data_IF_030616895465
#
_entry.id   IF_030616895465
#
_cell.length_a   1.000
_cell.length_b   1.000
_cell.length_c   1.000
_cell.angle_alpha   90.00
_cell.angle_beta   90.00
_cell.angle_gamma   90.00
#
_symmetry.space_group_name_H-M   'P 1'
#
loop_
_entity.id
_entity.type
_entity.pdbx_description
1 polymer ?
#
# COMPACT_ATOMS: atom_id res chain seq x y z
N UNK A 1 27.60 -22.61 -3.54
CA UNK A 1 28.35 -21.79 -5.14
C UNK A 1 28.84 -21.02 -3.82
N UNK A 2 29.26 -20.18 -4.43
CA UNK A 2 29.84 -19.11 -4.34
C UNK A 2 28.45 -17.85 -5.00
N UNK A 3 28.55 -16.46 -4.37
CA UNK A 3 27.68 -15.51 -4.83
C UNK A 3 28.99 -14.92 -6.21
N UNK A 4 28.42 -14.98 -7.76
CA UNK A 4 29.09 -14.17 -8.04
C UNK A 4 29.31 -12.63 -8.04
N UNK A 5 30.60 -11.99 -8.74
CA UNK A 5 31.18 -10.48 -8.93
C UNK A 5 30.14 -9.90 -8.66
N UNK A 6 30.40 -8.65 -8.80
CA UNK A 6 28.57 -8.15 -9.17
C UNK A 6 27.51 -8.29 -8.28
N UNK A 7 27.15 -9.27 -7.77
CA UNK A 7 25.82 -9.41 -7.16
C UNK A 7 25.39 -7.99 -6.50
N UNK A 8 24.27 -7.72 -6.28
CA UNK A 8 23.99 -6.54 -6.10
C UNK A 8 23.46 -6.65 -4.26
N UNK A 9 24.23 -5.37 -3.84
CA UNK A 9 23.96 -4.49 -2.51
C UNK A 9 22.29 -4.78 -2.07
N UNK A 10 22.17 -5.00 -0.92
CA UNK A 10 20.98 -4.92 -0.53
C UNK A 10 20.32 -3.26 -0.61
N UNK A 11 19.64 -3.26 -1.09
CA UNK A 11 19.28 -1.54 -0.83
C UNK A 11 18.01 -1.65 0.21
N UNK A 12 18.46 -0.31 1.30
CA UNK A 12 17.44 -0.04 2.20
C UNK A 12 16.76 1.04 2.23
N UNK A 13 15.86 1.43 2.24
CA UNK A 13 14.89 2.05 1.73
C UNK A 13 14.89 3.19 3.95
N UNK A 14 15.02 2.68 4.32
CA UNK A 14 14.99 3.54 5.80
C UNK A 14 15.68 2.89 6.40
N UNK A 15 16.63 3.11 8.03
CA UNK A 15 17.12 3.05 8.87
C UNK A 15 16.74 2.42 10.23
N UNK A 16 16.94 1.40 10.83
CA UNK A 16 16.31 1.04 12.15
C UNK A 16 16.22 2.38 12.96
N UNK A 17 17.34 3.31 13.08
CA UNK A 17 17.13 4.19 13.38
C UNK A 17 15.99 5.47 13.90
N UNK A 18 16.04 5.55 12.02
CA UNK A 18 14.63 6.55 11.67
C UNK A 18 13.50 5.80 11.96
N UNK A 19 13.75 4.18 11.51
CA UNK A 19 12.04 3.77 11.79
C UNK A 19 11.81 3.57 13.75
N UNK A 20 12.59 3.63 14.33
CA UNK A 20 12.63 3.37 15.80
C UNK A 20 12.07 4.62 16.29
N UNK A 21 12.49 6.15 15.96
CA UNK A 21 12.49 7.29 16.35
C UNK A 21 11.34 8.05 15.87
N UNK A 22 10.18 6.82 14.78
CA UNK A 22 9.08 7.89 14.09
C UNK A 22 7.93 7.50 15.27
N UNK A 23 7.47 8.51 15.93
CA UNK A 23 6.33 8.49 16.58
C UNK A 23 4.97 7.64 16.83
N UNK A 24 4.59 7.13 15.10
CA UNK A 24 3.87 6.05 14.81
C UNK A 24 4.70 4.66 15.26
N UNK A 25 5.49 4.43 15.53
CA UNK A 25 6.43 2.55 15.29
C UNK A 25 5.87 1.85 16.01
N UNK A 26 5.72 2.84 17.57
CA UNK A 26 4.91 1.92 18.67
C UNK A 26 3.62 1.26 18.75
N UNK A 27 2.50 2.30 17.94
CA UNK A 27 1.29 1.92 17.67
C UNK A 27 1.21 0.47 16.64
N UNK A 28 2.38 1.11 15.18
CA UNK A 28 1.95 0.18 13.86
C UNK A 28 2.86 -1.27 14.82
N UNK A 29 3.84 -1.03 15.50
CA UNK A 29 4.40 -2.36 15.92
C UNK A 29 3.28 -3.11 16.15
N UNK A 30 2.24 -2.60 16.85
CA UNK A 30 1.12 -3.08 18.21
C UNK A 30 0.16 -3.62 17.24
N UNK A 31 0.04 -3.78 15.82
CA UNK A 31 -1.02 -4.23 15.19
C UNK A 31 -1.57 -2.64 14.85
N UNK A 32 -1.67 -1.37 15.17
CA UNK A 32 -2.19 -0.28 14.96
C UNK A 32 -2.41 -0.36 13.24
N UNK A 33 -2.82 -0.59 11.96
CA UNK A 33 -2.30 -0.57 10.88
C UNK A 33 -2.46 0.70 9.73
N UNK A 34 -3.48 2.11 10.68
CA UNK A 34 -3.04 3.40 10.36
C UNK A 34 -1.75 3.98 10.32
N UNK A 35 -1.17 3.60 12.04
CA UNK A 35 -0.01 3.42 12.10
C UNK A 35 0.95 3.24 11.47
N UNK A 36 1.08 2.10 11.06
CA UNK A 36 0.89 1.38 10.16
C UNK A 36 1.92 2.28 8.64
N UNK A 37 0.07 2.97 7.85
CA UNK A 37 0.36 3.30 7.09
C UNK A 37 1.30 4.56 6.94
N UNK A 38 1.18 5.59 8.13
CA UNK A 38 1.73 6.43 8.40
C UNK A 38 2.91 6.23 8.34
N UNK A 39 3.60 4.85 8.94
CA UNK A 39 5.10 5.10 9.07
C UNK A 39 5.44 4.42 7.44
N UNK A 40 5.53 3.93 7.25
CA UNK A 40 5.45 3.07 5.68
C UNK A 40 5.59 4.17 4.81
N UNK A 41 4.69 4.87 4.49
CA UNK A 41 5.04 6.30 3.81
C UNK A 41 5.94 7.35 4.28
N UNK A 42 6.56 7.44 5.42
CA UNK A 42 6.92 8.71 6.17
C UNK A 42 8.70 7.65 6.15
N UNK A 43 8.91 6.40 5.81
CA UNK A 43 10.05 5.44 5.55
C UNK A 43 10.47 5.32 4.62
N UNK A 44 9.49 5.61 3.89
CA UNK A 44 9.54 5.48 1.78
C UNK A 44 10.97 6.30 1.93
N UNK A 45 11.99 6.13 2.71
CA UNK A 45 12.76 7.37 1.21
C UNK A 45 14.16 6.26 1.02
N UNK A 46 15.30 6.96 0.57
CA UNK A 46 16.74 6.25 0.47
C UNK A 46 16.44 6.64 -1.30
N UNK A 47 18.41 6.91 -1.91
CA UNK A 47 18.53 7.03 -3.42
C UNK A 47 18.07 5.85 -4.74
N UNK A 48 17.13 6.83 -5.64
CA UNK A 48 17.25 6.10 -6.63
C UNK A 48 17.83 6.42 -7.46
N UNK A 49 18.49 5.49 -8.21
CA UNK A 49 19.40 5.14 -9.33
C UNK A 49 18.37 5.62 -10.68
N UNK A 50 18.62 6.92 -11.37
CA UNK A 50 18.26 7.18 -12.43
C UNK A 50 18.62 6.19 -13.63
N UNK A 51 17.45 5.86 -14.34
CA UNK A 51 17.06 5.43 -15.46
C UNK A 51 17.09 3.65 -15.50
N UNK A 52 17.57 3.38 -13.99
CA UNK A 52 17.70 2.04 -13.61
C UNK A 52 16.16 1.13 -13.15
N UNK A 53 16.35 0.22 -13.85
CA UNK A 53 14.36 -0.85 -13.66
C UNK A 53 14.98 -1.00 -12.38
N UNK A 54 13.45 -1.26 -11.50
CA UNK A 54 13.23 -1.90 -10.21
C UNK A 54 12.17 -2.70 -10.57
N UNK A 55 12.53 -3.63 -9.15
CA UNK A 55 11.51 -4.62 -9.17
C UNK A 55 10.98 -4.59 -7.72
N UNK A 56 9.89 -4.27 -7.11
CA UNK A 56 9.07 -4.09 -5.58
C UNK A 56 8.75 -5.50 -5.16
N UNK A 57 9.33 -5.56 -4.00
CA UNK A 57 9.33 -6.93 -3.49
C UNK A 57 8.56 -6.83 -2.15
N UNK A 58 7.50 -7.29 -2.14
CA UNK A 58 6.84 -7.50 -0.30
C UNK A 58 6.48 -8.61 -0.12
N UNK A 59 5.94 -9.08 1.25
CA UNK A 59 5.46 -10.48 1.80
C UNK A 59 4.33 -10.57 1.12
N UNK A 60 3.48 -9.15 1.08
CA UNK A 60 1.72 -9.03 1.40
C UNK A 60 1.38 -7.64 0.37
N UNK A 61 0.40 -7.62 -0.48
CA UNK A 61 -0.19 -6.81 -0.72
C UNK A 61 -2.22 -6.70 0.17
N UNK A 62 -2.34 -5.78 1.05
CA UNK A 62 -3.48 -5.20 1.78
C UNK A 62 -4.08 -4.62 0.31
N UNK A 63 -4.27 -3.41 0.76
CA UNK A 63 -4.43 -2.34 -0.52
C UNK A 63 -4.09 -1.97 -1.28
N UNK A 64 -2.60 -2.24 -1.14
CA UNK A 64 -1.44 -1.81 -2.25
C UNK A 64 -1.31 -0.33 -1.97
N UNK A 65 -1.61 0.40 -1.20
CA UNK A 65 -1.05 1.79 -0.76
C UNK A 65 0.75 1.79 -0.80
N UNK A 66 1.06 1.17 -0.03
CA UNK A 66 2.55 0.81 0.09
C UNK A 66 3.31 0.52 -1.30
N UNK A 67 3.08 -0.69 -1.72
CA UNK A 67 3.11 -0.48 -3.19
C UNK A 67 3.06 0.80 -4.26
N UNK A 68 1.95 1.35 -3.92
CA UNK A 68 1.67 2.75 -4.87
C UNK A 68 2.71 3.95 -4.38
N UNK A 69 2.78 4.06 -3.37
CA UNK A 69 3.76 4.68 -3.03
C UNK A 69 5.14 4.88 -3.15
N UNK A 70 5.75 3.56 -2.93
CA UNK A 70 6.93 3.22 -3.07
C UNK A 70 7.09 3.61 -4.63
N UNK A 71 6.36 2.99 -5.86
CA UNK A 71 6.08 2.76 -7.26
C UNK A 71 6.54 4.47 -7.63
N UNK A 72 6.07 5.36 -7.03
CA UNK A 72 5.50 7.00 -6.85
C UNK A 72 7.03 7.61 -6.38
N UNK A 73 7.65 6.97 -5.45
CA UNK A 73 8.91 7.55 -4.93
C UNK A 73 9.63 7.07 -5.97
N UNK A 74 10.15 5.72 -6.57
CA UNK A 74 11.02 4.83 -7.47
C UNK A 74 10.98 5.95 -9.20
N UNK A 75 9.47 6.25 -8.96
CA UNK A 75 9.76 7.10 -10.78
C UNK A 75 9.37 8.44 -10.71
N UNK A 76 9.01 9.22 -9.61
CA UNK A 76 9.76 10.44 -9.39
C UNK A 76 11.10 10.91 -9.33
N UNK A 77 11.71 9.55 -9.08
CA UNK A 77 12.89 10.09 -8.75
C UNK A 77 13.55 9.84 -10.20
N UNK A 78 13.07 9.59 -11.05
CA UNK A 78 13.84 8.68 -12.39
C UNK A 78 13.96 7.17 -13.02
N UNK A 79 13.71 6.35 -11.84
CA UNK A 79 13.51 4.87 -11.90
C UNK A 79 12.41 4.39 -12.58
N UNK A 80 12.73 3.22 -13.16
CA UNK A 80 11.13 2.86 -13.47
C UNK A 80 11.06 1.50 -12.68
N UNK A 81 9.88 1.25 -11.96
CA UNK A 81 9.03 -0.02 -11.67
C UNK A 81 8.69 -1.09 -12.77
N UNK A 82 9.05 -1.70 -12.84
CA UNK A 82 8.95 -2.80 -14.15
C UNK A 82 8.32 -4.18 -13.54
N UNK A 83 8.44 -4.11 -12.01
CA UNK A 83 7.36 -5.28 -11.72
C UNK A 83 7.08 -5.26 -10.54
N UNK A 84 6.21 -5.97 -10.34
CA UNK A 84 6.19 -5.92 -8.43
C UNK A 84 5.56 -7.23 -8.11
N UNK A 85 6.13 -7.70 -6.98
CA UNK A 85 5.56 -9.03 -7.03
C UNK A 85 5.89 -9.32 -5.06
N UNK A 86 4.18 -10.22 -4.80
CA UNK A 86 4.17 -10.47 -3.08
C UNK A 86 3.76 -12.04 -3.20
N UNK A 87 4.35 -12.48 -1.69
CA UNK A 87 3.89 -13.62 -1.33
C UNK A 87 2.63 -13.82 -1.27
N UNK A 88 1.61 -12.83 -0.63
CA UNK A 88 0.23 -13.34 -0.46
C UNK A 88 -0.59 -11.79 -0.91
N UNK A 89 -2.17 -12.04 -1.16
CA UNK A 89 -2.87 -10.50 -1.32
C UNK A 89 -4.03 -10.72 -0.46
N UNK A 90 -5.07 -9.16 0.00
CA UNK A 90 -5.94 -9.36 0.20
C UNK A 90 -6.86 -9.58 -1.06
N UNK A 91 -8.30 -9.92 -0.37
CA UNK A 91 -9.19 -10.20 -1.36
C UNK A 91 -9.60 -8.57 -1.88
N UNK A 92 -9.13 -8.75 -3.42
CA UNK A 92 -9.39 -7.48 -4.21
C UNK A 92 -8.23 -7.03 -4.87
N UNK A 93 -7.23 -7.75 -4.14
CA UNK A 93 -5.96 -6.67 -4.16
C UNK A 93 -4.82 -7.04 -5.42
N UNK A 94 -5.22 -8.13 -6.18
CA UNK A 94 -4.38 -8.78 -7.19
C UNK A 94 -4.43 -8.12 -8.27
N UNK A 95 -5.03 -6.09 -7.91
CA UNK A 95 -4.50 -4.86 -9.40
C UNK A 95 -4.11 -4.35 -8.18
N UNK A 96 -3.37 -3.52 -8.55
CA UNK A 96 -2.91 -2.32 -7.74
C UNK A 96 -3.21 -1.34 -8.90
N UNK A 97 -2.89 -1.40 -9.71
CA UNK A 97 -3.00 0.42 -10.83
C UNK A 97 -4.64 0.20 -11.06
N UNK A 98 -5.26 1.15 -10.61
CA UNK A 98 -6.69 1.79 -11.06
C UNK A 98 -6.78 1.57 -12.24
N UNK A 99 -8.28 1.23 -12.51
CA UNK A 99 -8.97 0.84 -13.76
C UNK A 99 -9.42 2.29 -14.05
N UNK A 100 -9.33 2.63 -15.24
CA UNK A 100 -10.53 3.91 -15.79
C UNK A 100 -11.70 3.67 -15.65
N UNK A 101 -12.32 2.51 -15.68
CA UNK A 101 -13.68 2.10 -15.20
C UNK A 101 -14.21 2.10 -14.18
N UNK A 102 -12.97 1.92 -12.36
CA UNK A 102 -13.23 2.32 -11.44
C UNK A 102 -13.08 3.52 -11.06
N UNK A 103 -11.93 4.32 -11.59
CA UNK A 103 -12.24 5.90 -11.88
C UNK A 103 -13.28 6.39 -12.53
N UNK A 104 -13.66 6.50 -13.15
CA UNK A 104 -15.15 6.86 -13.65
C UNK A 104 -16.24 6.75 -12.74
N UNK A 105 -16.47 5.47 -12.66
CA UNK A 105 -17.79 4.46 -11.36
C UNK A 105 -17.38 5.51 -10.17
N UNK A 106 -16.10 5.62 -9.68
CA UNK A 106 -16.07 6.52 -8.46
C UNK A 106 -16.38 8.07 -8.62
N UNK A 107 -15.66 8.69 -9.84
CA UNK A 107 -16.26 10.05 -10.02
C UNK A 107 -17.55 10.36 -10.31
N UNK A 108 -18.71 9.70 -10.89
CA UNK A 108 -20.09 9.51 -11.27
C UNK A 108 -20.93 9.17 -9.75
N UNK A 109 -20.31 8.62 -8.76
CA UNK A 109 -21.00 8.47 -7.54
C UNK A 109 -20.64 9.29 -6.90
N UNK A 110 -19.47 9.73 -6.61
CA UNK A 110 -19.29 10.90 -5.35
C UNK A 110 -19.24 12.21 -5.97
N UNK A 111 -18.80 12.20 -7.13
CA UNK A 111 -18.68 13.52 -7.76
C UNK A 111 -17.11 14.38 -7.22
N UNK A 112 -17.18 15.75 -7.37
CA UNK A 112 -15.80 16.73 -7.35
C UNK A 112 -16.29 16.95 -5.81
N UNK A 113 -16.99 16.87 -4.71
CA UNK A 113 -17.00 16.68 -3.20
C UNK A 113 -15.76 15.94 -2.99
N UNK A 114 -15.55 14.57 -3.20
CA UNK A 114 -14.65 13.28 -2.96
C UNK A 114 -13.32 13.77 -3.53
N UNK A 115 -13.24 14.22 -4.69
CA UNK A 115 -12.15 14.76 -5.58
C UNK A 115 -11.46 15.86 -4.82
N UNK A 116 -12.27 17.02 -4.10
CA UNK A 116 -11.64 18.18 -3.64
C UNK A 116 -11.29 17.89 -2.10
N UNK A 117 -12.08 16.84 -1.16
CA UNK A 117 -11.75 16.82 -0.12
C UNK A 117 -10.39 15.75 -0.35
N UNK A 118 -9.87 14.71 -0.91
CA UNK A 118 -8.90 13.61 -1.73
C UNK A 118 -7.70 14.54 -1.73
N UNK A 119 -7.63 15.97 -2.51
CA UNK A 119 -6.82 16.42 -2.98
C UNK A 119 -6.22 17.95 -2.10
N UNK A 120 -7.29 17.81 -0.88
CA UNK A 120 -7.15 18.92 0.15
C UNK A 120 -6.75 18.00 1.17
N UNK A 121 -6.54 16.78 1.39
CA UNK A 121 -6.31 16.19 2.35
C UNK A 121 -5.22 15.31 2.08
N UNK A 122 -4.70 14.55 1.08
CA UNK A 122 -3.37 13.94 0.56
C UNK A 122 -3.02 14.47 -0.18
N UNK A 123 -3.15 15.62 -0.74
CA UNK A 123 -2.53 16.34 -1.50
C UNK A 123 -2.22 16.01 -3.46
N UNK A 124 -3.15 14.81 -3.57
CA UNK A 124 -3.41 14.33 -4.84
C UNK A 124 -4.78 13.83 -5.40
N UNK A 125 -4.87 13.68 -6.70
CA UNK A 125 -6.05 13.16 -7.23
C UNK A 125 -6.36 11.77 -6.94
N UNK A 126 -8.32 11.03 -7.37
CA UNK A 126 -8.75 10.27 -7.09
C UNK A 126 -8.03 9.26 -8.09
N UNK A 127 -7.23 9.70 -9.16
CA UNK A 127 -6.56 9.12 -10.34
C UNK A 127 -5.31 8.16 -9.63
N UNK A 128 -4.91 8.94 -8.95
CA UNK A 128 -3.76 8.24 -7.76
C UNK A 128 -3.74 7.17 -6.98
N UNK A 129 -5.30 6.56 -6.75
CA UNK A 129 -5.41 5.26 -6.07
C UNK A 129 -5.25 4.24 -6.28
N UNK A 130 -5.20 3.38 -5.44
CA UNK A 130 -4.88 1.93 -5.81
C UNK A 130 -6.74 1.65 -6.25
N UNK A 131 -6.81 0.47 -7.27
CA UNK A 131 -8.01 0.05 -7.58
C UNK A 131 -9.09 -0.87 -6.50
N UNK A 132 -8.43 -1.22 -5.31
CA UNK A 132 -8.68 -1.80 -4.13
C UNK A 132 -9.14 -0.36 -3.32
N UNK A 133 -8.23 0.31 -3.27
CA UNK A 133 -8.61 1.91 -2.70
C UNK A 133 -10.23 2.31 -2.98
N UNK A 134 -10.29 2.40 -4.31
CA UNK A 134 -11.17 3.15 -4.89
C UNK A 134 -12.41 1.90 -4.98
N UNK A 135 -12.27 1.20 -5.10
CA UNK A 135 -13.35 -0.45 -5.14
C UNK A 135 -13.86 0.12 -3.40
N UNK A 136 -13.31 0.29 -2.15
CA UNK A 136 -13.55 0.69 -0.70
C UNK A 136 -14.49 1.75 -1.14
N UNK A 137 -14.23 2.98 -1.85
CA UNK A 137 -14.74 4.27 -2.11
C UNK A 137 -15.74 4.27 -2.55
N UNK A 138 -15.90 3.74 -3.47
CA UNK A 138 -16.99 3.12 -4.23
C UNK A 138 -17.74 2.28 -3.92
N UNK A 139 -17.94 1.73 -2.83
CA UNK A 139 -18.76 0.75 -1.75
C UNK A 139 -19.45 1.75 -0.69
N UNK A 140 -18.53 2.75 -0.32
CA UNK A 140 -19.13 3.49 0.64
C UNK A 140 -20.45 4.69 0.47
N UNK A 141 -20.74 4.76 0.97
CA UNK A 141 -22.66 5.10 0.95
C UNK A 141 -22.30 6.37 0.18
N UNK A 142 -22.03 8.00 1.00
CA UNK A 142 -21.67 9.02 0.53
C UNK A 142 -20.35 9.57 1.25
N UNK A 143 -20.32 10.85 0.54
CA UNK A 143 -18.44 11.15 1.05
C UNK A 143 -18.51 11.60 2.90
N UNK A 144 -19.77 12.16 3.58
CA UNK A 144 -19.46 12.31 5.00
C UNK A 144 -19.02 10.86 5.47
N UNK A 145 -19.75 9.64 4.86
CA UNK A 145 -19.31 8.38 5.06
C UNK A 145 -17.55 8.30 5.56
N UNK A 146 -17.23 8.55 4.37
CA UNK A 146 -15.93 8.16 3.35
C UNK A 146 -15.01 9.69 4.89
N UNK A 147 -15.28 10.49 5.37
CA UNK A 147 -14.60 11.24 5.91
C UNK A 147 -14.77 11.06 7.04
N UNK A 148 -15.69 10.55 7.76
CA UNK A 148 -16.07 9.99 9.87
C UNK A 148 -15.19 8.36 9.61
N UNK A 149 -15.07 7.77 8.65
CA UNK A 149 -13.81 6.39 8.39
C UNK A 149 -12.57 6.77 8.67
N UNK A 150 -12.45 7.77 7.78
CA UNK A 150 -10.76 8.57 7.85
C UNK A 150 -10.83 9.17 9.22
N UNK A 151 -11.53 9.98 9.95
CA UNK A 151 -11.46 10.31 10.88
C UNK A 151 -11.03 9.67 11.83
N UNK A 152 -12.05 8.53 12.20
CA UNK A 152 -11.97 7.37 12.97
C UNK A 152 -10.57 6.65 12.58
N UNK A 153 -10.37 6.35 11.64
CA UNK A 153 -8.70 5.64 11.19
C UNK A 153 -7.29 6.48 11.18
N UNK A 154 -7.48 7.96 11.70
CA UNK A 154 -6.88 8.58 10.90
C UNK A 154 -6.01 9.81 12.43
N UNK A 155 -5.37 9.25 13.17
CA UNK A 155 -4.40 10.51 13.43
C UNK A 155 -4.38 11.35 12.09
N UNK A 156 -3.97 12.54 12.27
CA UNK A 156 -3.73 13.44 11.33
C UNK A 156 -2.32 13.17 10.10
N UNK A 157 -2.72 12.25 9.46
CA UNK A 157 -2.49 12.90 7.57
C UNK A 157 -2.87 11.54 6.58
N UNK A 158 -3.87 10.58 6.84
CA UNK A 158 -3.91 9.22 6.76
C UNK A 158 -4.74 8.94 5.30
N UNK A 159 -3.83 7.99 4.49
CA UNK A 159 -4.68 7.19 3.58
C UNK A 159 -5.56 6.18 4.19
N UNK A 160 -6.59 6.30 4.66
CA UNK A 160 -7.77 5.16 5.27
C UNK A 160 -7.24 3.90 5.89
N UNK A 161 -6.42 3.64 6.52
CA UNK A 161 -7.42 2.40 6.89
C UNK A 161 -8.75 1.82 6.48
N UNK A 162 -8.70 1.40 5.30
CA UNK A 162 -9.96 0.76 5.13
C UNK A 162 -10.53 -0.75 5.66
N UNK A 163 -10.91 -0.26 6.44
CA UNK A 163 -11.24 -1.57 7.59
C UNK A 163 -11.46 -3.10 6.61
N UNK A 164 -10.57 -4.35 6.83
CA UNK A 164 -11.47 -5.58 6.32
C UNK A 164 -12.71 -5.70 6.34
N UNK A 165 -13.33 -6.08 5.33
CA UNK A 165 -14.93 -6.36 5.50
C UNK A 165 -15.15 -7.77 6.49
N UNK A 166 -15.66 -7.26 7.43
CA UNK A 166 -16.03 -8.03 8.71
C UNK A 166 -16.87 -9.40 7.91
N UNK A 167 -16.86 -9.80 6.96
CA UNK A 167 -17.24 -10.67 5.90
C UNK A 167 -16.46 -11.75 5.92
N UNK A 168 -14.95 -11.09 5.65
CA UNK A 168 -13.85 -11.99 5.99
C UNK A 168 -13.16 -12.50 6.61
N UNK A 169 -14.14 -13.56 7.60
CA UNK A 169 -13.67 -14.50 8.53
C UNK A 169 -12.84 -15.62 7.74
N UNK A 170 -10.90 -15.11 8.22
CA UNK A 170 -10.01 -15.87 7.71
C UNK A 170 -9.72 -17.36 8.02
N UNK A 171 -10.68 -18.01 6.65
CA UNK A 171 -10.31 -19.69 6.78
C UNK A 171 -9.18 -20.04 6.99
N UNK A 172 -8.49 -20.34 8.73
CA UNK A 172 -7.17 -21.07 8.82
C UNK A 172 -6.43 -21.58 7.56
N UNK A 173 -6.18 -21.28 6.37
CA UNK A 173 -5.52 -22.23 5.71
C UNK A 173 -4.49 -23.39 6.28
N UNK A 174 -4.74 -24.43 6.84
CA UNK A 174 -4.25 -25.47 7.60
C UNK A 174 -2.85 -25.91 6.47
N UNK A 175 -1.97 -25.45 7.99
CA UNK A 175 -0.66 -25.66 7.39
C UNK A 175 -0.57 -26.71 6.08
N UNK A 176 0.92 -25.89 4.86
CA UNK A 176 1.24 -26.92 4.08
C UNK A 176 1.89 -28.21 4.88
N UNK A 177 1.93 -29.35 4.71
CA UNK A 177 2.58 -30.61 5.07
C UNK A 177 2.99 -31.11 3.88
N UNK A 178 4.29 -30.77 4.05
CA UNK A 178 5.31 -31.61 2.80
C UNK A 178 5.30 -33.17 3.22
N UNK A 179 4.95 -33.52 2.49
CA UNK A 179 5.23 -35.62 2.30
C UNK A 179 6.35 -35.77 1.98
N UNK A 180 7.34 -36.07 2.85
CA UNK A 180 8.66 -36.37 2.32
C UNK A 180 8.67 -37.57 2.35
N UNK A 181 8.59 -38.22 0.90
CA UNK A 181 8.82 -40.23 0.77
C UNK A 181 10.42 -40.00 0.90
N UNK A 182 11.10 -40.91 1.61
CA UNK A 182 12.60 -41.13 1.20
C UNK A 182 12.58 -42.02 0.57
N UNK A 183 13.46 -42.07 -0.34
CA UNK A 183 14.08 -43.08 -1.49
C UNK A 183 15.49 -43.27 -1.15
#
# INVERSE_FOLDING_TARGET
MAWADGFPEVVVHTTLMERDAHLQYQAAKTGDGGAAAVLAKALISGDVKKDADYLVVDDHVGLGGTIANLKGHIETNGGAVILVTTLTESRESRRVALTLRTLIDLKDKHGAELEEYWQNRFGHGLDRLTEAEAGYLLRTQNVDRIRDRIHAASGEGLSPEFPDDPAGGGEKTSGFRVNGKSN
#
